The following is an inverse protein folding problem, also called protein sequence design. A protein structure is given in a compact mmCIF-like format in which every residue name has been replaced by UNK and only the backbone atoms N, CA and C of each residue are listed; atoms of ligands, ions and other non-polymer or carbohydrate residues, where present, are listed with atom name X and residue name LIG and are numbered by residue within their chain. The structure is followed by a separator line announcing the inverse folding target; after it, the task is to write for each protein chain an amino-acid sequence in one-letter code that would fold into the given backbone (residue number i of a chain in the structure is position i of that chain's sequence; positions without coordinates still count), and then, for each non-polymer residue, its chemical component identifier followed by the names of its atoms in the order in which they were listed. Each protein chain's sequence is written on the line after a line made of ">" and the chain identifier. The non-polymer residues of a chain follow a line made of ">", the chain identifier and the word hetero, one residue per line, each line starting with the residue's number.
data_IF_759238356732
#
_entry.id   IF_759238356732
#
_cell.length_a   1.000
_cell.length_b   1.000
_cell.length_c   1.000
_cell.angle_alpha   90.00
_cell.angle_beta   90.00
_cell.angle_gamma   90.00
#
_symmetry.space_group_name_H-M   'P 1'
#
loop_
_entity.id
_entity.type
_entity.pdbx_description
1 polymer ?
#
# COMPACT_ATOMS: atom_id res chain seq x y z
N UNK A 1 -20.77 -14.44 30.09
CA UNK A 1 -21.67 -13.52 28.90
C UNK A 1 -20.89 -12.21 29.66
N UNK A 2 -21.33 -11.10 29.93
CA UNK A 2 -20.47 -10.17 30.28
C UNK A 2 -19.13 -10.09 30.12
N UNK A 3 -18.12 -10.62 30.40
CA UNK A 3 -16.34 -10.79 30.20
C UNK A 3 -16.54 -10.97 28.66
N UNK A 4 -17.50 -11.83 27.99
CA UNK A 4 -17.44 -12.04 26.86
C UNK A 4 -18.05 -10.37 25.42
N UNK A 5 -18.88 -9.56 26.12
CA UNK A 5 -19.63 -8.32 25.67
C UNK A 5 -17.93 -7.20 26.17
N UNK A 6 -17.66 -7.40 26.87
CA UNK A 6 -16.50 -6.55 27.37
C UNK A 6 -15.19 -6.66 26.54
N UNK A 7 -15.27 -7.81 25.90
CA UNK A 7 -13.71 -8.64 25.23
C UNK A 7 -14.02 -8.11 23.51
N UNK A 8 -15.82 -8.16 23.42
CA UNK A 8 -16.13 -7.72 22.12
C UNK A 8 -16.43 -6.27 22.06
N UNK A 9 -16.10 -5.39 22.78
CA UNK A 9 -15.87 -4.01 22.85
C UNK A 9 -14.88 -3.63 22.77
N UNK A 10 -13.69 -4.61 23.17
CA UNK A 10 -11.96 -3.62 23.14
C UNK A 10 -11.57 -4.42 22.04
N UNK A 11 -12.15 -5.23 21.15
CA UNK A 11 -11.79 -5.74 20.04
C UNK A 11 -12.31 -4.64 18.67
N UNK A 12 -13.41 -3.59 18.97
CA UNK A 12 -13.98 -3.05 17.73
C UNK A 12 -13.01 -1.91 17.94
N UNK A 13 -12.27 -1.45 19.17
CA UNK A 13 -12.00 -0.20 18.99
C UNK A 13 -10.03 0.08 18.58
N UNK A 14 -9.73 -1.57 17.89
CA UNK A 14 -8.71 -1.10 17.12
C UNK A 14 -8.85 -0.50 15.94
N UNK A 15 -8.24 0.46 16.03
CA UNK A 15 -8.20 1.22 14.57
C UNK A 15 -7.66 0.22 13.64
N UNK A 16 -8.26 0.42 12.00
CA UNK A 16 -7.69 -0.06 11.27
C UNK A 16 -6.52 0.94 10.34
N UNK A 17 -5.31 1.29 10.78
CA UNK A 17 -4.96 2.01 10.45
C UNK A 17 -4.39 1.53 9.08
N UNK A 18 -4.66 2.30 7.87
CA UNK A 18 -4.30 2.09 6.55
C UNK A 18 -2.61 2.45 7.15
N UNK A 19 -2.13 1.73 6.41
CA UNK A 19 -0.16 1.85 6.30
C UNK A 19 -0.17 2.94 4.94
N UNK A 20 0.28 4.12 5.43
CA UNK A 20 0.08 5.49 4.51
C UNK A 20 1.90 5.38 3.97
N UNK A 21 1.88 5.10 2.93
CA UNK A 21 3.35 5.42 2.30
C UNK A 21 3.80 6.85 1.74
N UNK A 22 4.60 7.70 2.64
CA UNK A 22 5.11 8.68 2.20
C UNK A 22 6.01 8.82 1.04
N UNK A 23 6.12 9.06 0.21
CA UNK A 23 6.75 8.78 -1.18
C UNK A 23 7.24 10.89 -1.53
N UNK A 24 8.72 10.75 -1.24
CA UNK A 24 9.25 12.07 -1.93
C UNK A 24 9.75 12.26 -3.14
N UNK A 25 9.14 12.37 -4.11
CA UNK A 25 9.45 12.18 -5.48
C UNK A 25 10.02 13.40 -5.72
N UNK A 26 11.23 13.15 -6.22
CA UNK A 26 12.19 14.32 -6.80
C UNK A 26 12.27 14.05 -8.34
N UNK A 27 12.61 15.21 -9.09
CA UNK A 27 12.51 16.49 -8.76
C UNK A 27 11.46 17.93 -8.91
N UNK A 28 10.36 16.92 -9.80
CA UNK A 28 9.04 17.49 -10.38
C UNK A 28 7.46 17.19 -9.54
N UNK A 29 7.46 16.07 -8.16
CA UNK A 29 6.84 15.45 -7.88
C UNK A 29 5.94 15.68 -6.47
N UNK A 30 7.15 16.41 -5.90
CA UNK A 30 6.88 16.78 -4.35
C UNK A 30 6.55 15.65 -3.18
N UNK A 31 6.31 15.91 -1.92
CA UNK A 31 6.16 15.08 -0.77
C UNK A 31 4.66 14.26 -1.36
N UNK A 32 4.55 13.66 -2.08
CA UNK A 32 3.27 12.60 -2.24
C UNK A 32 2.83 11.35 -1.09
N UNK A 33 1.74 11.60 -0.46
CA UNK A 33 1.17 10.66 0.86
C UNK A 33 0.43 9.75 0.19
N UNK A 34 0.82 8.94 -0.56
CA UNK A 34 0.15 7.68 -1.68
C UNK A 34 -0.88 6.68 0.38
N UNK A 35 -2.13 6.44 0.09
CA UNK A 35 -2.99 5.65 0.60
C UNK A 35 -2.60 4.42 0.28
N UNK A 36 -2.04 3.19 0.86
CA UNK A 36 -2.55 0.99 0.68
C UNK A 36 -3.72 1.24 -0.39
N UNK A 37 -5.12 1.59 0.31
CA UNK A 37 -5.77 1.30 -0.77
C UNK A 37 -6.26 1.75 -2.05
N UNK A 38 -5.37 2.87 -2.14
CA UNK A 38 -5.85 4.02 -3.25
C UNK A 38 -4.88 3.10 -4.30
N UNK A 39 -3.55 2.75 -3.82
CA UNK A 39 -2.28 1.82 -4.62
C UNK A 39 -2.67 0.29 -5.23
N UNK A 40 -3.49 -0.38 -4.37
CA UNK A 40 -4.13 -1.56 -4.59
C UNK A 40 -4.91 -1.44 -5.74
N UNK A 41 -6.61 -0.33 -5.56
CA UNK A 41 -6.93 0.20 -6.74
C UNK A 41 -6.73 0.58 -7.81
N UNK A 42 -5.43 0.71 -7.66
CA UNK A 42 -4.85 1.71 -9.66
C UNK A 42 -4.63 1.01 -10.47
N UNK A 43 -5.11 1.37 -11.26
CA UNK A 43 -5.30 0.63 -12.80
C UNK A 43 -4.73 0.20 -13.77
N UNK A 44 -3.68 0.88 -12.99
CA UNK A 44 -2.02 0.13 -13.77
C UNK A 44 -1.15 -1.15 -13.09
N UNK A 45 -2.02 -1.17 -11.64
CA UNK A 45 -1.20 -2.69 -10.94
C UNK A 45 -0.79 -3.76 -11.88
N UNK A 46 0.08 -3.86 -12.16
CA UNK A 46 0.83 -5.10 -12.39
C UNK A 46 1.38 -6.86 -11.71
N UNK A 47 1.34 -7.42 -12.04
CA UNK A 47 1.84 -8.32 -11.47
C UNK A 47 3.14 -8.70 -11.76
N UNK A 48 4.39 -8.71 -11.06
CA UNK A 48 5.65 -9.57 -11.50
C UNK A 48 5.77 -10.48 -10.75
N UNK A 49 6.62 -11.68 -10.91
CA UNK A 49 7.54 -12.45 -10.89
C UNK A 49 8.94 -11.72 -10.22
N UNK A 50 9.27 -11.58 -8.99
CA UNK A 50 10.95 -11.49 -8.74
C UNK A 50 11.50 -12.94 -8.39
N UNK A 51 12.44 -13.54 -9.68
CA UNK A 51 13.35 -15.03 -9.43
C UNK A 51 14.04 -14.46 -8.21
N UNK A 52 14.75 -15.88 -7.29
CA UNK A 52 15.62 -15.82 -6.64
C UNK A 52 15.52 -13.87 -5.49
N UNK A 53 14.89 -13.81 -5.10
CA UNK A 53 13.93 -12.07 -4.20
C UNK A 53 15.23 -12.34 -3.04
N UNK A 54 15.91 -11.47 -2.78
CA UNK A 54 17.09 -11.69 -2.00
C UNK A 54 16.59 -11.34 -0.19
N UNK A 55 15.41 -11.14 -0.34
CA UNK A 55 15.26 -10.64 1.01
C UNK A 55 14.59 -11.83 1.33
N UNK A 56 13.87 -12.71 0.73
CA UNK A 56 13.06 -14.08 0.95
C UNK A 56 13.98 -15.08 0.61
N UNK A 57 14.51 -15.24 -0.52
CA UNK A 57 15.87 -16.27 -0.82
C UNK A 57 14.45 -17.21 -1.58
N UNK A 58 13.76 -16.94 -2.41
CA UNK A 58 12.77 -18.00 -3.63
C UNK A 58 11.88 -16.88 -4.78
N UNK A 59 11.21 -17.63 -5.30
CA UNK A 59 10.79 -17.13 -6.41
C UNK A 59 9.17 -16.15 -5.88
N UNK A 60 9.30 -14.83 -6.24
CA UNK A 60 8.27 -14.08 -5.31
C UNK A 60 7.45 -13.16 -6.00
N UNK A 61 6.06 -13.09 -5.98
CA UNK A 61 5.53 -12.57 -6.44
C UNK A 61 5.00 -11.11 -6.33
N UNK A 62 4.34 -10.19 -6.84
CA UNK A 62 4.26 -8.90 -6.57
C UNK A 62 3.10 -7.80 -7.05
N UNK A 63 2.80 -7.45 -6.49
CA UNK A 63 1.70 -6.40 -7.31
C UNK A 63 2.56 -4.47 -7.65
N UNK A 64 3.05 -4.43 -8.49
CA UNK A 64 3.92 -3.22 -9.15
C UNK A 64 3.27 -2.01 -9.02
N UNK A 65 2.98 -0.84 -9.17
CA UNK A 65 1.96 0.37 -9.16
C UNK A 65 3.26 1.50 -10.23
N UNK A 66 2.88 1.74 -11.30
CA UNK A 66 3.99 2.82 -12.40
C UNK A 66 3.69 4.23 -11.55
N UNK A 67 4.98 4.26 -10.76
CA UNK A 67 4.70 5.68 -10.11
C UNK A 67 5.20 6.94 -11.52
N UNK A 68 5.35 6.55 -12.36
CA UNK A 68 5.83 7.54 -13.15
C UNK A 68 4.69 7.60 -14.50
N UNK A 69 3.35 7.23 -14.17
CA UNK A 69 2.46 7.27 -14.86
C UNK A 69 1.27 8.26 -14.51
N UNK A 70 1.50 8.68 -13.42
CA UNK A 70 0.31 9.67 -13.02
C UNK A 70 1.14 11.44 -13.17
N UNK A 71 2.10 11.34 -13.90
CA UNK A 71 2.32 12.33 -14.41
C UNK A 71 0.88 13.51 -14.46
N UNK A 72 0.06 14.36 -13.57
CA UNK A 72 -0.89 15.22 -14.25
C UNK A 72 -0.28 15.86 -15.83
N UNK A 73 -1.38 15.57 -16.49
CA UNK A 73 -1.37 16.12 -17.77
C UNK A 73 -1.04 17.75 -17.73
N UNK A 74 -0.15 18.24 -18.16
CA UNK A 74 0.14 19.34 -18.75
C UNK A 74 -1.11 19.27 -19.71
N UNK A 75 -2.06 20.22 -19.13
CA UNK A 75 -3.29 20.87 -20.52
C UNK A 75 -3.70 22.18 -19.46
#
# INVERSE_FOLDING_TARGET
>A
MKMLMLLGILLSGVPAYAAQLNLALEPEGGNKVLQSEALLKHLLVQTITVPDDVSYKRDMVYRAVPLASESPLVS
#
